data_IF_969429159649
#
_entry.id   IF_969429159649
#
_cell.length_a   1.000
_cell.length_b   1.000
_cell.length_c   1.000
_cell.angle_alpha   90.00
_cell.angle_beta   90.00
_cell.angle_gamma   90.00
#
_symmetry.space_group_name_H-M   'P 1'
#
loop_
_entity.id
_entity.type
_entity.pdbx_description
1 polymer ?
#
# COMPACT_ATOMS: atom_id res chain seq x y z
N UNK A 1 5.59 24.17 12.93
CA UNK A 1 4.83 24.63 11.32
C UNK A 1 3.85 24.06 11.69
N UNK A 2 2.71 24.62 11.68
CA UNK A 2 1.49 23.30 11.31
C UNK A 2 1.25 23.09 9.93
N UNK A 3 1.53 21.80 9.90
CA UNK A 3 1.01 21.46 8.53
C UNK A 3 -0.26 21.01 8.48
N UNK A 4 -0.59 21.69 7.52
CA UNK A 4 -2.10 21.52 7.62
C UNK A 4 -1.70 20.16 6.46
N UNK A 5 -2.48 19.41 7.26
CA UNK A 5 -2.61 17.68 6.94
C UNK A 5 -3.87 17.61 6.02
N UNK A 6 -3.00 17.52 4.51
CA UNK A 6 -3.38 17.70 2.94
C UNK A 6 -4.40 16.26 3.02
N UNK A 7 -5.50 16.08 2.97
CA UNK A 7 -6.17 14.64 3.61
C UNK A 7 -5.94 13.93 2.07
N UNK A 8 -5.15 12.90 2.17
CA UNK A 8 -5.13 12.14 1.63
C UNK A 8 -6.04 10.54 1.33
N UNK A 9 -6.72 11.53 -0.46
CA UNK A 9 -7.80 10.57 -0.68
C UNK A 9 -7.11 9.69 -1.86
N UNK A 10 -7.91 8.58 -2.00
CA UNK A 10 -7.78 7.09 -2.50
C UNK A 10 -7.93 7.70 -4.55
N UNK A 11 -8.84 9.26 -4.99
CA UNK A 11 -8.32 9.50 -6.03
C UNK A 11 -7.08 10.53 -6.16
N UNK A 12 -6.48 10.89 -5.15
CA UNK A 12 -5.25 11.70 -5.07
C UNK A 12 -3.80 10.49 -5.30
N UNK A 13 -4.45 9.36 -4.49
CA UNK A 13 -2.96 8.16 -4.59
C UNK A 13 -3.43 7.60 -6.33
N UNK A 14 -4.56 7.54 -6.66
CA UNK A 14 -4.67 6.57 -7.94
C UNK A 14 -4.29 7.49 -8.91
N UNK A 15 -4.60 8.91 -9.28
CA UNK A 15 -3.68 9.96 -9.84
C UNK A 15 -2.01 9.95 -9.93
N UNK A 16 -1.49 9.70 -8.71
CA UNK A 16 -0.12 10.03 -8.30
C UNK A 16 0.70 8.49 -8.88
N UNK A 17 -0.23 7.38 -8.45
CA UNK A 17 0.16 5.95 -8.86
C UNK A 17 0.34 5.62 -10.79
N UNK A 18 -0.73 6.57 -11.26
CA UNK A 18 -1.03 6.62 -12.69
C UNK A 18 0.40 7.69 -13.11
N UNK A 19 0.57 8.38 -13.00
CA UNK A 19 1.94 9.41 -13.66
C UNK A 19 2.90 8.90 -13.55
N UNK A 20 3.31 8.02 -12.09
CA UNK A 20 4.46 7.61 -12.12
C UNK A 20 5.00 6.40 -12.93
N UNK A 21 3.79 5.19 -13.23
CA UNK A 21 3.80 4.28 -14.40
C UNK A 21 3.66 4.59 -15.25
N UNK A 22 3.14 5.90 -15.69
CA UNK A 22 3.09 6.41 -17.29
C UNK A 22 4.52 6.31 -17.36
N UNK A 23 5.30 7.61 -16.09
CA UNK A 23 6.94 8.40 -16.91
C UNK A 23 7.63 6.72 -16.83
N UNK A 24 7.67 5.78 -16.43
CA UNK A 24 8.43 4.77 -16.89
C UNK A 24 8.17 3.81 -17.44
N UNK A 25 6.81 4.00 -18.33
CA UNK A 25 6.23 2.71 -19.50
C UNK A 25 5.98 1.89 -18.89
N UNK A 26 5.35 1.59 -17.53
CA UNK A 26 5.09 0.45 -16.58
C UNK A 26 3.89 -0.05 -17.01
N UNK A 27 2.84 0.52 -17.68
CA UNK A 27 1.40 0.44 -17.65
C UNK A 27 1.35 -1.03 -18.36
N UNK A 28 2.46 -1.32 -19.30
CA UNK A 28 2.95 -2.42 -20.19
C UNK A 28 2.96 -4.60 -19.16
N UNK A 29 2.87 -3.59 -17.45
CA UNK A 29 3.57 -4.20 -16.64
C UNK A 29 2.12 -4.65 -15.79
N UNK A 30 0.78 -3.94 -16.16
CA UNK A 30 -0.11 -3.49 -15.17
C UNK A 30 -1.28 -4.41 -15.51
N UNK A 31 -1.19 -5.87 -16.09
CA UNK A 31 -2.03 -6.83 -15.76
C UNK A 31 -3.19 -6.76 -14.61
N UNK A 32 -4.23 -7.22 -14.71
CA UNK A 32 -4.61 -7.68 -13.56
C UNK A 32 -4.29 -8.48 -12.73
N UNK A 33 -3.51 -9.53 -13.49
CA UNK A 33 -2.50 -10.78 -12.89
C UNK A 33 -1.33 -10.57 -12.04
N UNK A 34 -0.59 -9.18 -12.38
CA UNK A 34 0.04 -9.06 -12.45
C UNK A 34 0.01 -8.32 -10.87
N UNK A 35 -0.51 -7.62 -10.73
CA UNK A 35 -1.07 -6.22 -9.86
C UNK A 35 -1.75 -7.11 -8.75
N UNK A 36 -2.15 -8.58 -9.01
CA UNK A 36 -2.55 -9.17 -7.87
C UNK A 36 -1.52 -9.74 -6.99
N UNK A 37 -0.63 -10.45 -7.83
CA UNK A 37 0.83 -11.05 -7.51
C UNK A 37 1.44 -9.97 -6.79
N UNK A 38 1.60 -8.98 -7.32
CA UNK A 38 2.54 -7.63 -6.66
C UNK A 38 1.41 -7.11 -5.22
N UNK A 39 0.41 -7.62 -5.53
CA UNK A 39 -0.74 -6.73 -3.71
C UNK A 39 -0.25 -8.21 -2.77
N UNK A 40 -0.24 -9.50 -3.36
CA UNK A 40 0.34 -10.53 -2.26
C UNK A 40 1.35 -10.95 -1.84
N UNK A 41 2.33 -10.23 -2.96
CA UNK A 41 3.72 -9.98 -2.24
C UNK A 41 3.88 -9.08 -1.34
N UNK A 42 3.66 -7.72 -1.14
CA UNK A 42 3.79 -6.94 -0.76
C UNK A 42 2.21 -6.90 1.13
N UNK A 43 1.47 -7.73 0.88
CA UNK A 43 1.05 -8.43 2.46
C UNK A 43 1.86 -9.58 3.00
N UNK A 44 2.68 -9.98 2.06
CA UNK A 44 3.32 -11.14 2.62
C UNK A 44 4.68 -10.20 3.26
N UNK A 45 5.07 -9.09 2.50
CA UNK A 45 6.27 -8.40 3.39
C UNK A 45 5.77 -7.52 4.73
N UNK A 46 4.34 -7.21 4.55
CA UNK A 46 3.65 -7.27 5.75
C UNK A 46 3.72 -8.35 7.10
N UNK A 47 3.33 -9.23 6.44
CA UNK A 47 3.38 -10.72 7.30
C UNK A 47 4.87 -10.61 7.88
N UNK A 48 5.75 -10.58 7.40
CA UNK A 48 7.05 -10.27 7.87
C UNK A 48 7.65 -9.94 8.91
N UNK A 49 6.78 -8.72 8.99
CA UNK A 49 6.78 -7.81 9.99
C UNK A 49 6.32 -8.11 11.87
N UNK A 50 5.59 -8.81 11.42
CA UNK A 50 4.51 -9.58 12.49
C UNK A 50 5.27 -11.07 12.75
N UNK A 51 5.78 -11.93 12.16
CA UNK A 51 5.94 -13.20 12.12
C UNK A 51 6.36 -13.83 13.26
N UNK A 52 7.33 -12.73 13.78
CA UNK A 52 7.67 -13.05 15.57
C UNK A 52 7.38 -12.56 16.70
N UNK A 53 6.46 -11.35 16.38
CA UNK A 53 5.51 -10.51 17.04
C UNK A 53 4.86 -11.79 18.36
N UNK A 54 4.97 -11.95 19.63
CA UNK A 54 4.27 -12.27 20.84
C UNK A 54 2.52 -11.81 20.29
N UNK A 55 1.86 -12.85 20.53
CA UNK A 55 0.16 -12.23 20.29
C UNK A 55 -0.25 -10.57 20.63
N UNK A 56 -0.35 -9.54 19.94
CA UNK A 56 -1.02 -8.35 20.21
C UNK A 56 -2.34 -8.99 21.08
N UNK A 57 -2.25 -8.11 22.70
CA UNK A 57 -3.50 -8.97 23.97
C UNK A 57 -3.82 -8.00 22.99
N UNK A 58 -5.35 -8.76 23.24
CA UNK A 58 -6.49 -8.46 22.46
C UNK A 58 -7.75 -7.65 23.49
N UNK A 59 -6.89 -6.65 23.98
CA UNK A 59 -7.41 -5.42 24.98
C UNK A 59 -8.10 -4.43 24.40
N UNK A 60 -9.41 -4.42 23.73
CA UNK A 60 -10.40 -3.94 23.66
C UNK A 60 -10.06 -2.66 24.22
N UNK A 61 -9.50 -1.13 23.93
CA UNK A 61 -9.82 0.03 24.78
C UNK A 61 -11.38 0.05 25.53
N UNK A 62 -11.23 0.35 26.53
CA UNK A 62 -13.03 0.68 27.33
C UNK A 62 -13.49 1.76 26.39
#
# INVERSE_FOLDING_TARGET
MNYEEESVSLSLLKKKMAAFAKERDWDQFHSLRNLLMALVGKVGELLEIFQWREEVSKELPE
#
